data_IF_218801944803
#
_entry.id   IF_218801944803
#
_cell.length_a   1.000
_cell.length_b   1.000
_cell.length_c   1.000
_cell.angle_alpha   90.00
_cell.angle_beta   90.00
_cell.angle_gamma   90.00
#
_symmetry.space_group_name_H-M   'P 1'
#
loop_
_entity.id
_entity.type
_entity.pdbx_description
1 polymer ?
#
# COMPACT_ATOMS: atom_id res chain seq x y z
N UNK A 1 10.59 10.82 17.19
CA UNK A 1 9.54 9.74 17.14
C UNK A 1 8.58 9.39 15.70
N UNK A 2 9.47 9.49 15.04
CA UNK A 2 8.88 9.57 13.15
C UNK A 2 9.50 8.34 12.93
N UNK A 3 7.91 7.79 12.39
CA UNK A 3 8.25 6.16 11.92
C UNK A 3 7.48 5.26 12.63
N UNK A 4 7.19 5.29 13.88
CA UNK A 4 6.18 4.25 14.31
C UNK A 4 5.22 3.83 13.12
N UNK A 5 5.18 2.37 12.52
CA UNK A 5 4.05 2.45 12.09
C UNK A 5 2.57 2.17 12.88
N UNK A 6 2.64 1.76 14.37
CA UNK A 6 1.57 1.62 15.22
C UNK A 6 1.64 2.22 16.54
N UNK A 7 0.23 2.69 16.56
CA UNK A 7 0.00 2.69 18.25
C UNK A 7 0.93 2.30 19.18
N UNK A 8 1.77 3.40 19.85
CA UNK A 8 2.30 3.06 21.58
C UNK A 8 1.43 2.55 22.13
N UNK A 9 0.02 2.45 22.48
CA UNK A 9 -0.58 1.78 23.67
C UNK A 9 -0.67 0.42 22.57
N UNK A 10 -0.98 -0.18 21.25
CA UNK A 10 -0.76 -1.10 20.78
C UNK A 10 0.38 -1.71 20.98
N UNK A 11 1.38 -1.33 20.72
CA UNK A 11 2.85 -1.49 20.95
C UNK A 11 3.17 -2.20 22.40
N UNK A 12 2.89 -1.18 23.93
CA UNK A 12 2.88 -2.00 24.68
C UNK A 12 1.81 -3.12 24.75
N UNK A 13 0.76 -3.04 25.04
CA UNK A 13 -0.33 -4.38 25.13
C UNK A 13 0.34 -5.20 24.44
N UNK A 14 1.06 -5.42 23.10
CA UNK A 14 1.34 -6.19 22.31
C UNK A 14 2.77 -6.99 23.36
N UNK A 15 3.95 -6.21 23.62
CA UNK A 15 4.83 -6.48 24.36
C UNK A 15 4.25 -6.89 25.46
N UNK A 16 3.22 -7.02 26.52
CA UNK A 16 2.89 -7.44 27.66
C UNK A 16 2.31 -8.95 27.02
N UNK A 17 1.36 -9.10 26.12
CA UNK A 17 0.93 -10.23 25.46
C UNK A 17 2.56 -11.48 25.14
N UNK A 18 3.23 -10.56 24.17
CA UNK A 18 4.62 -11.41 23.89
C UNK A 18 5.11 -12.15 25.11
N UNK A 19 5.36 -11.51 26.36
CA UNK A 19 6.36 -11.55 27.64
C UNK A 19 5.40 -13.01 27.99
N UNK A 20 3.90 -12.96 28.33
CA UNK A 20 2.91 -14.00 28.72
C UNK A 20 2.89 -15.23 27.64
N UNK A 21 2.58 -15.03 26.75
CA UNK A 21 2.94 -16.21 25.60
C UNK A 21 4.00 -16.77 25.47
N UNK A 22 5.55 -16.16 25.54
CA UNK A 22 6.16 -16.07 25.45
C UNK A 22 7.25 -18.06 25.64
N UNK A 23 7.11 -18.34 27.00
CA UNK A 23 7.27 -19.42 27.52
C UNK A 23 6.59 -20.38 26.74
N UNK A 24 5.32 -20.59 26.39
CA UNK A 24 4.96 -21.96 25.89
C UNK A 24 5.32 -21.67 24.33
N UNK A 25 5.14 -20.97 23.43
CA UNK A 25 5.63 -20.62 22.25
C UNK A 25 7.42 -21.32 22.16
N UNK A 26 7.90 -20.92 22.66
CA UNK A 26 9.65 -21.45 23.14
C UNK A 26 9.61 -22.70 23.21
N UNK A 27 8.54 -23.54 23.70
CA UNK A 27 8.52 -24.82 23.81
C UNK A 27 8.65 -25.74 22.94
N UNK A 28 7.19 -25.04 21.82
CA UNK A 28 6.91 -25.28 21.04
C UNK A 28 7.49 -25.16 19.71
N UNK A 29 8.75 -24.47 19.95
CA UNK A 29 9.80 -24.07 18.79
C UNK A 29 11.05 -24.93 19.40
N UNK A 30 11.69 -25.86 20.40
CA UNK A 30 12.45 -26.29 20.64
C UNK A 30 13.41 -27.30 19.60
N UNK A 31 11.75 -27.42 18.89
CA UNK A 31 12.10 -29.09 17.67
C UNK A 31 11.92 -28.71 16.23
N UNK A 32 11.90 -27.08 16.37
CA UNK A 32 12.14 -26.35 14.76
C UNK A 32 13.25 -26.13 14.40
N UNK A 33 13.36 -27.41 13.33
CA UNK A 33 14.84 -27.24 12.05
C UNK A 33 15.40 -25.87 11.70
N UNK A 34 15.94 -25.60 11.85
CA UNK A 34 16.95 -23.94 11.07
C UNK A 34 17.29 -24.44 10.32
N UNK A 35 16.69 -23.40 9.28
CA UNK A 35 17.39 -23.36 7.77
C UNK A 35 17.92 -22.24 7.24
N UNK A 36 19.08 -22.43 6.43
CA UNK A 36 19.99 -21.63 5.98
C UNK A 36 19.28 -20.33 5.15
N UNK A 37 19.38 -18.82 5.41
CA UNK A 37 18.84 -18.14 4.52
C UNK A 37 19.62 -17.77 2.85
N UNK A 38 20.64 -18.89 3.09
CA UNK A 38 21.41 -19.04 1.19
C UNK A 38 20.67 -20.53 0.41
N UNK A 39 19.96 -20.87 0.95
CA UNK A 39 19.46 -22.28 0.07
C UNK A 39 19.07 -21.59 -1.06
N UNK A 40 19.86 -22.10 -1.93
CA UNK A 40 19.10 -21.99 -3.58
C UNK A 40 18.12 -22.43 -4.32
N UNK A 41 17.77 -23.71 -3.24
CA UNK A 41 16.56 -24.56 -4.23
C UNK A 41 15.13 -24.24 -3.03
N UNK A 42 14.95 -22.49 -3.65
CA UNK A 42 13.75 -22.03 -3.37
C UNK A 42 12.61 -22.32 -4.27
N UNK A 43 11.61 -23.34 -3.58
CA UNK A 43 10.56 -23.38 -5.02
C UNK A 43 9.04 -23.08 -4.52
N UNK A 44 8.89 -22.50 -3.53
CA UNK A 44 7.57 -21.30 -3.09
C UNK A 44 8.04 -20.51 -2.09
N UNK A 45 6.95 -19.57 -2.13
CA UNK A 45 7.08 -18.13 -1.75
C UNK A 45 6.04 -17.78 -1.14
N UNK A 46 5.87 -17.56 0.30
CA UNK A 46 4.20 -17.16 0.66
C UNK A 46 4.21 -15.70 0.94
N UNK A 47 3.72 -14.72 0.56
CA UNK A 47 3.80 -13.46 1.04
C UNK A 47 2.81 -12.92 1.51
N UNK A 48 2.49 -11.83 2.85
CA UNK A 48 1.78 -11.97 3.78
C UNK A 48 1.59 -10.66 3.34
N UNK A 49 0.41 -9.35 2.33
CA UNK A 49 0.20 -8.37 2.37
C UNK A 49 -1.42 -7.81 2.37
N UNK A 50 -2.25 -8.30 3.22
CA UNK A 50 -3.53 -8.20 3.04
C UNK A 50 -4.00 -7.00 4.05
N UNK A 51 -3.46 -5.60 3.89
CA UNK A 51 -3.96 -4.95 5.29
C UNK A 51 -5.19 -3.49 3.97
N UNK A 52 -3.64 -3.22 3.27
CA UNK A 52 -4.77 -2.51 2.41
C UNK A 52 -4.71 -2.65 0.92
N UNK A 53 -5.39 -1.92 -0.28
CA UNK A 53 -4.73 -1.74 -1.59
C UNK A 53 -3.71 -1.30 -1.88
N UNK A 54 -3.85 -0.21 -1.63
CA UNK A 54 -2.15 0.75 -1.72
C UNK A 54 -1.10 -0.30 -1.06
N UNK A 55 -1.29 -0.72 0.07
CA UNK A 55 0.19 -1.52 0.02
C UNK A 55 0.81 -2.61 -0.81
N UNK A 56 -0.04 -3.26 -1.29
CA UNK A 56 0.28 -4.17 -2.56
C UNK A 56 0.98 -3.47 -3.63
N UNK A 57 1.10 -2.49 -3.87
CA UNK A 57 1.83 -1.48 -4.91
C UNK A 57 3.53 -1.36 -3.99
N UNK A 58 3.49 -1.10 -2.93
CA UNK A 58 4.27 -0.82 -2.45
C UNK A 58 5.70 -1.42 -1.95
N UNK A 59 4.92 -2.91 -2.29
CA UNK A 59 5.67 -4.44 -2.36
C UNK A 59 5.97 -4.94 -3.94
N UNK A 60 5.52 -4.37 -4.84
CA UNK A 60 5.57 -4.84 -6.26
C UNK A 60 6.94 -5.10 -6.30
N UNK A 61 8.12 -3.65 -6.26
CA UNK A 61 9.71 -3.58 -6.56
C UNK A 61 10.15 -5.54 -5.45
N UNK A 62 9.63 -5.42 -4.65
CA UNK A 62 9.88 -6.85 -3.85
C UNK A 62 9.87 -8.17 -4.29
N UNK A 63 8.25 -7.71 -4.91
CA UNK A 63 7.75 -9.18 -5.53
C UNK A 63 8.47 -9.39 -6.98
N UNK A 64 9.05 -8.71 -7.55
CA UNK A 64 9.76 -8.42 -8.72
C UNK A 64 11.65 -8.90 -8.43
N UNK A 65 12.09 -8.13 -7.30
CA UNK A 65 13.77 -8.77 -6.63
C UNK A 65 13.50 -10.42 -6.22
N UNK A 66 11.99 -10.59 -5.74
CA UNK A 66 11.93 -12.12 -5.78
C UNK A 66 12.16 -12.83 -6.35
N UNK A 67 11.14 -12.67 -7.47
CA UNK A 67 11.28 -13.24 -8.54
C UNK A 67 12.44 -13.69 -9.58
N UNK A 68 13.48 -12.11 -9.41
CA UNK A 68 14.83 -12.20 -10.11
C UNK A 68 15.66 -13.02 -9.52
N UNK A 69 15.53 -13.33 -8.05
CA UNK A 69 16.38 -14.10 -6.89
C UNK A 69 16.28 -15.60 -7.50
N UNK A 70 14.61 -15.62 -7.18
CA UNK A 70 14.10 -17.58 -7.24
C UNK A 70 13.30 -17.55 -8.83
N UNK A 71 14.18 -17.40 -10.03
CA UNK A 71 13.30 -17.57 -11.12
C UNK A 71 12.00 -18.69 -11.28
N UNK A 72 12.52 -20.14 -10.79
CA UNK A 72 11.19 -20.87 -10.79
C UNK A 72 10.87 -20.95 -9.20
N UNK A 73 10.29 -20.33 -8.28
CA UNK A 73 10.28 -20.27 -7.23
C UNK A 73 8.75 -19.73 -7.52
N UNK A 74 7.22 -20.82 -7.51
CA UNK A 74 5.92 -20.18 -7.42
C UNK A 74 6.22 -19.08 -5.93
N UNK A 75 5.17 -18.12 -6.77
CA UNK A 75 5.25 -16.82 -5.48
C UNK A 75 3.45 -16.83 -5.10
N UNK A 76 2.92 -16.68 -3.94
CA UNK A 76 1.98 -16.91 -3.75
C UNK A 76 1.64 -15.49 -2.61
N UNK A 77 0.79 -14.83 -3.11
CA UNK A 77 0.96 -13.36 -2.85
C UNK A 77 -0.71 -13.47 -1.68
N UNK A 78 -0.93 -13.01 -0.57
CA UNK A 78 -2.33 -13.21 0.55
C UNK A 78 -2.27 -11.64 0.24
N UNK A 79 -3.38 -11.17 -0.57
CA UNK A 79 -3.96 -9.91 -0.19
C UNK A 79 -5.14 -9.56 0.37
N UNK A 80 -5.49 -8.05 0.52
CA UNK A 80 -7.04 -8.18 0.97
C UNK A 80 -7.41 -8.61 -0.53
N UNK A 81 -8.65 -8.79 0.10
CA UNK A 81 -9.82 -8.96 -1.73
C UNK A 81 -10.18 -7.76 -1.93
N UNK A 82 -10.33 -6.94 -2.04
CA UNK A 82 -10.41 -5.93 -2.89
C UNK A 82 -9.31 -5.42 -3.37
N UNK A 83 -8.09 -6.24 -3.25
CA UNK A 83 -7.08 -5.98 -4.03
C UNK A 83 -6.53 -7.13 -5.24
N UNK A 84 -7.00 -8.01 -5.00
CA UNK A 84 -7.52 -9.70 -5.42
C UNK A 84 -7.38 -9.55 -7.04
N UNK A 85 -8.29 -9.22 -7.54
CA UNK A 85 -8.53 -9.37 -9.14
C UNK A 85 -7.62 -8.33 -9.64
N UNK A 86 -6.99 -6.88 -9.10
CA UNK A 86 -5.87 -6.19 -10.03
C UNK A 86 -4.79 -6.32 -9.99
N UNK A 87 -4.41 -7.22 -8.53
CA UNK A 87 -2.89 -7.98 -8.59
C UNK A 87 -3.07 -9.05 -9.17
N UNK A 88 -4.14 -9.83 -9.30
CA UNK A 88 -4.05 -10.88 -10.56
C UNK A 88 -3.77 -10.25 -12.23
N UNK A 89 -4.63 -9.30 -12.30
CA UNK A 89 -4.15 -8.86 -13.81
C UNK A 89 -3.38 -7.95 -14.02
N UNK A 90 -2.85 -7.51 -13.03
CA UNK A 90 -1.21 -6.60 -12.91
C UNK A 90 0.08 -7.97 -13.03
N UNK A 91 -0.66 -9.22 -12.53
CA UNK A 91 0.67 -10.28 -12.61
C UNK A 91 1.42 -10.10 -11.37
N UNK A 92 1.06 -9.62 -10.16
CA UNK A 92 1.90 -9.46 -9.31
C UNK A 92 2.93 -11.02 -8.70
N UNK A 93 1.76 -11.80 -8.71
CA UNK A 93 2.74 -13.15 -8.28
C UNK A 93 2.23 -14.02 -8.86
N UNK A 94 2.39 -15.79 -8.65
CA UNK A 94 1.85 -16.61 -9.65
C UNK A 94 0.62 -16.68 -9.21
N UNK A 95 0.59 -16.84 -8.01
CA UNK A 95 -1.09 -17.35 -7.09
C UNK A 95 -0.90 -15.59 -6.27
N UNK A 96 -1.92 -15.35 -6.41
CA UNK A 96 -3.06 -14.05 -5.69
C UNK A 96 -4.03 -14.89 -4.92
N UNK A 97 -4.34 -15.01 -3.70
CA UNK A 97 -5.66 -14.61 -2.67
C UNK A 97 -5.89 -13.92 -2.01
N UNK A 98 -7.21 -13.20 -2.36
CA UNK A 98 -7.96 -12.15 -1.40
C UNK A 98 -8.05 -12.86 -0.04
N UNK A 99 -8.13 -12.21 1.01
CA UNK A 99 -7.73 -12.83 2.38
C UNK A 99 -8.23 -11.55 3.38
N UNK A 100 -9.38 -12.26 3.67
CA UNK A 100 -9.94 -11.76 5.25
C UNK A 100 -9.23 -12.00 6.76
N UNK A 101 -8.93 -11.41 7.36
CA UNK A 101 -8.05 -11.20 8.45
C UNK A 101 -8.56 -10.72 9.48
N UNK A 102 -9.23 -11.25 11.42
CA UNK A 102 -9.69 -10.19 12.22
C UNK A 102 -9.25 -9.43 12.34
N UNK A 103 -7.84 -9.30 12.42
CA UNK A 103 -6.79 -8.23 13.01
C UNK A 103 -6.84 -6.85 12.22
N UNK A 104 -6.95 -7.31 10.93
CA UNK A 104 -7.22 -5.50 9.82
C UNK A 104 -8.40 -4.68 9.66
N UNK A 105 -9.32 -5.36 10.47
CA UNK A 105 -11.22 -4.70 10.91
C UNK A 105 -10.85 -4.73 12.54
N UNK A 106 -10.37 -5.35 13.09
CA UNK A 106 -10.37 -5.23 14.40
C UNK A 106 -11.57 -6.08 15.26
N UNK A 107 -12.39 -7.28 14.48
CA UNK A 107 -12.85 -8.04 14.94
C UNK A 107 -12.14 -9.10 15.65
N UNK A 108 -12.87 -9.43 16.79
CA UNK A 108 -12.51 -9.98 17.69
C UNK A 108 -13.11 -11.64 17.94
N UNK A 109 -14.25 -11.51 16.90
CA UNK A 109 -14.73 -12.40 16.86
C UNK A 109 -13.76 -14.05 16.79
N UNK A 110 -13.95 -15.24 17.81
CA UNK A 110 -13.32 -16.26 17.59
C UNK A 110 -13.23 -17.41 16.98
N UNK A 111 -14.55 -17.12 15.96
CA UNK A 111 -14.90 -17.82 14.46
C UNK A 111 -13.77 -17.52 13.92
N UNK A 112 -13.43 -16.21 13.44
CA UNK A 112 -12.53 -15.71 12.33
C UNK A 112 -11.17 -15.63 12.59
N UNK A 113 -10.94 -16.08 13.75
CA UNK A 113 -9.69 -16.51 14.41
C UNK A 113 -9.19 -18.33 14.45
N UNK A 114 -10.08 -18.86 14.52
CA UNK A 114 -10.29 -19.94 14.26
C UNK A 114 -9.98 -20.42 12.77
N UNK A 115 -10.79 -19.58 11.98
CA UNK A 115 -10.65 -19.80 10.47
C UNK A 115 -9.55 -19.13 9.83
N UNK A 116 -8.64 -18.15 10.32
CA UNK A 116 -7.50 -17.79 9.91
C UNK A 116 -6.66 -18.72 10.62
N UNK A 117 -6.40 -19.48 11.40
CA UNK A 117 -5.42 -20.48 11.86
C UNK A 117 -6.17 -21.65 11.16
N UNK A 118 -7.30 -21.93 10.67
CA UNK A 118 -7.21 -23.17 9.67
C UNK A 118 -6.92 -22.95 8.46
N UNK A 119 -6.64 -21.77 7.80
CA UNK A 119 -6.23 -21.31 6.58
C UNK A 119 -5.00 -21.37 6.37
N UNK A 120 -4.27 -20.33 7.98
CA UNK A 120 -3.17 -20.34 7.69
C UNK A 120 -2.40 -22.18 7.53
N UNK A 121 -3.28 -23.16 8.55
CA UNK A 121 -2.68 -24.58 8.61
C UNK A 121 -3.00 -24.90 7.08
N UNK A 122 -3.20 -24.35 6.09
CA UNK A 122 -3.60 -25.13 4.59
C UNK A 122 -2.07 -25.21 3.87
N UNK A 123 -1.49 -24.43 4.46
CA UNK A 123 -0.23 -23.85 3.32
C UNK A 123 0.91 -24.74 4.11
N UNK A 124 0.89 -25.60 5.27
CA UNK A 124 1.58 -26.59 5.75
C UNK A 124 1.65 -27.97 4.53
N UNK A 125 0.61 -28.35 4.05
CA UNK A 125 0.12 -29.52 2.83
C UNK A 125 0.70 -29.06 1.32
N UNK A 126 1.49 -27.49 1.41
CA UNK A 126 2.07 -27.11 0.31
C UNK A 126 3.34 -27.23 -0.15
N UNK A 127 3.93 -27.09 1.51
CA UNK A 127 5.72 -27.43 1.79
C UNK A 127 6.22 -25.65 1.52
N UNK A 128 5.84 -24.85 2.13
CA UNK A 128 6.29 -23.51 2.09
C UNK A 128 7.64 -23.02 2.20
N UNK A 129 8.22 -22.89 1.37
CA UNK A 129 9.97 -22.75 1.80
C UNK A 129 10.20 -21.28 2.38
N UNK A 130 9.82 -20.55 2.03
CA UNK A 130 9.64 -18.97 2.90
C UNK A 130 8.56 -18.28 2.36
N UNK A 131 7.98 -17.65 3.63
CA UNK A 131 7.08 -16.74 4.31
C UNK A 131 7.51 -16.02 4.76
N UNK A 132 6.68 -14.76 4.46
CA UNK A 132 7.36 -13.64 4.60
C UNK A 132 6.39 -12.38 4.82
N UNK A 133 6.52 -11.73 6.12
CA UNK A 133 5.69 -10.71 6.59
C UNK A 133 6.47 -9.61 6.43
N UNK A 134 5.86 -8.13 5.77
CA UNK A 134 6.57 -7.14 5.87
C UNK A 134 6.01 -6.15 6.80
N UNK A 135 4.93 -6.13 7.61
CA UNK A 135 4.07 -5.30 8.27
C UNK A 135 4.68 -5.28 10.23
N UNK A 136 5.08 -6.30 10.74
CA UNK A 136 5.48 -6.64 11.79
C UNK A 136 5.16 -6.84 12.89
N UNK A 137 3.65 -6.83 12.44
CA UNK A 137 2.17 -7.28 13.58
C UNK A 137 2.57 -8.81 14.07
N UNK A 138 2.61 -8.39 16.09
CA UNK A 138 2.15 -10.10 16.34
C UNK A 138 0.92 -10.87 16.05
N UNK A 139 0.29 -10.27 15.02
CA UNK A 139 -0.79 -11.44 14.90
C UNK A 139 -0.58 -12.38 13.46
N UNK A 140 0.16 -11.28 12.65
CA UNK A 140 0.78 -11.91 10.50
C UNK A 140 1.81 -12.89 11.57
N UNK A 141 2.73 -12.42 12.48
CA UNK A 141 3.99 -13.47 12.95
C UNK A 141 3.35 -14.97 13.31
N UNK A 142 1.90 -14.57 14.28
CA UNK A 142 1.13 -15.54 15.06
C UNK A 142 0.74 -16.67 13.77
N UNK A 143 0.11 -15.64 12.80
CA UNK A 143 0.02 -16.38 11.21
C UNK A 143 0.91 -17.59 10.47
N UNK A 144 1.92 -16.83 10.54
CA UNK A 144 3.38 -17.07 9.56
C UNK A 144 3.89 -18.87 10.45
N UNK A 145 3.40 -18.58 11.90
CA UNK A 145 3.92 -19.33 12.71
C UNK A 145 3.17 -20.52 12.49
N UNK A 146 1.99 -20.97 12.12
CA UNK A 146 0.97 -21.93 11.95
C UNK A 146 1.33 -22.24 10.22
N UNK A 147 1.86 -21.37 9.12
CA UNK A 147 1.95 -21.83 8.24
C UNK A 147 3.26 -22.92 8.29
N UNK A 148 4.03 -23.04 9.09
CA UNK A 148 5.10 -23.65 8.94
C UNK A 148 5.96 -23.62 7.65
N UNK A 149 6.10 -23.00 7.41
CA UNK A 149 7.43 -22.35 6.14
C UNK A 149 8.70 -23.15 6.75
N UNK A 150 9.68 -23.74 5.71
CA UNK A 150 11.22 -24.02 6.43
C UNK A 150 11.76 -22.37 7.18
N UNK A 151 11.30 -21.46 6.61
CA UNK A 151 12.31 -20.27 6.46
C UNK A 151 10.85 -18.72 7.04
N UNK A 152 10.86 -18.49 7.88
CA UNK A 152 9.79 -17.38 7.77
C UNK A 152 10.29 -15.96 8.18
N UNK A 153 10.55 -15.28 7.80
CA UNK A 153 10.63 -13.33 7.68
C UNK A 153 9.82 -12.28 8.43
N UNK A 154 10.06 -11.68 8.89
CA UNK A 154 9.66 -10.56 9.74
C UNK A 154 9.72 -9.54 10.78
N UNK A 155 9.58 -8.60 10.71
CA UNK A 155 9.70 -7.76 11.73
C UNK A 155 8.92 -7.90 12.46
N UNK A 156 9.89 -7.32 13.62
CA UNK A 156 9.46 -7.57 15.78
C UNK A 156 8.61 -6.08 15.54
N UNK A 157 8.03 -5.32 14.93
CA UNK A 157 7.69 -4.00 15.78
C UNK A 157 6.94 -4.18 16.85
N UNK A 158 5.59 -4.92 16.88
CA UNK A 158 5.39 -5.25 18.12
C UNK A 158 5.27 -6.73 18.67
N UNK A 159 6.57 -7.25 18.81
CA UNK A 159 6.72 -8.68 19.26
C UNK A 159 6.87 -9.78 18.16
N UNK A 160 6.63 -10.46 18.82
CA UNK A 160 6.46 -12.19 17.78
C UNK A 160 7.59 -12.22 17.22
N UNK A 161 9.11 -12.38 17.47
CA UNK A 161 10.37 -13.07 16.91
C UNK A 161 10.29 -14.12 17.38
N UNK A 162 9.77 -14.84 18.42
CA UNK A 162 9.56 -16.56 18.66
C UNK A 162 8.59 -17.48 17.75
N UNK A 163 7.80 -16.21 16.98
CA UNK A 163 7.06 -17.00 15.50
C UNK A 163 7.59 -17.11 14.47
N UNK A 164 8.69 -16.29 13.86
CA UNK A 164 9.69 -16.05 13.10
C UNK A 164 10.84 -17.37 13.41
N UNK A 165 11.43 -17.88 12.12
CA UNK A 165 12.95 -18.42 12.36
C UNK A 165 13.89 -17.65 12.18
N UNK A 166 13.45 -16.24 11.01
CA UNK A 166 14.61 -15.59 11.03
C UNK A 166 13.85 -13.84 11.21
N UNK A 167 13.72 -14.07 12.19
CA UNK A 167 12.91 -11.97 13.34
C UNK A 167 14.41 -11.14 12.79
N UNK A 168 13.77 -10.08 12.01
CA UNK A 168 14.41 -9.08 12.10
C UNK A 168 14.04 -7.98 12.60
N UNK A 169 15.08 -6.77 13.32
CA UNK A 169 14.73 -5.44 13.31
C UNK A 169 14.10 -4.76 12.37
N UNK A 170 13.36 -3.40 13.03
CA UNK A 170 12.99 -2.93 11.83
C UNK A 170 13.62 -1.45 11.57
N UNK A 171 13.63 -1.17 10.85
CA UNK A 171 14.33 -0.15 10.24
C UNK A 171 13.32 1.13 10.61
N UNK A 172 14.10 2.48 11.31
CA UNK A 172 13.28 3.95 11.19
C UNK A 172 13.34 4.27 10.13
N UNK A 173 12.50 5.17 9.54
CA UNK A 173 12.16 6.84 9.06
C UNK A 173 12.10 6.48 7.44
N UNK A 174 12.49 5.17 7.22
CA UNK A 174 12.40 4.54 5.94
C UNK A 174 11.69 4.77 5.23
N UNK A 175 10.96 4.86 3.90
CA UNK A 175 10.06 4.70 3.16
C UNK A 175 9.51 2.96 3.00
N UNK A 176 8.50 2.79 3.20
CA UNK A 176 7.68 1.49 3.17
C UNK A 176 8.21 -0.06 2.21
N UNK A 177 8.32 0.51 1.04
CA UNK A 177 8.87 -0.29 -0.34
C UNK A 177 10.55 -0.75 0.07
N UNK A 178 11.25 0.80 1.07
CA UNK A 178 12.71 0.43 1.25
C UNK A 178 12.74 -0.15 2.06
N UNK A 179 12.04 -0.40 2.95
CA UNK A 179 11.86 -0.92 4.49
C UNK A 179 11.66 -2.70 4.29
N UNK A 180 10.70 -2.77 2.92
CA UNK A 180 10.37 -4.32 2.48
C UNK A 180 11.46 -4.56 1.62
N UNK A 181 12.32 -4.05 0.87
CA UNK A 181 13.54 -4.39 0.55
C UNK A 181 14.62 -4.56 1.06
N UNK A 182 14.66 -3.81 2.25
CA UNK A 182 15.85 -4.44 3.18
C UNK A 182 15.07 -5.76 4.27
N UNK A 183 13.95 -5.84 3.89
CA UNK A 183 13.76 -7.47 4.71
C UNK A 183 14.28 -8.42 4.06
N UNK A 184 13.77 -8.12 2.31
CA UNK A 184 14.17 -9.68 1.67
C UNK A 184 15.94 -9.23 1.28
N UNK A 185 16.98 -8.47 1.39
CA UNK A 185 18.32 -8.52 1.26
C UNK A 185 18.55 -9.40 2.45
N UNK A 186 18.26 -10.04 3.16
CA UNK A 186 19.02 -11.27 4.07
C UNK A 186 18.42 -12.28 3.54
N UNK A 187 17.57 -12.17 2.02
CA UNK A 187 17.49 -13.31 1.47
C UNK A 187 18.44 -13.59 -0.14
N UNK A 188 19.12 -12.33 0.10
CA UNK A 188 20.28 -12.54 -1.08
C UNK A 188 19.60 -11.79 -2.21
N UNK A 189 18.64 -11.11 -1.90
CA UNK A 189 17.71 -10.01 -3.23
C UNK A 189 18.46 -9.21 -3.38
N UNK A 190 18.75 -8.71 -4.56
CA UNK A 190 19.01 -7.37 -5.19
C UNK A 190 17.54 -6.33 -4.99
N UNK A 191 18.34 -5.11 -4.25
CA UNK A 191 16.93 -4.00 -4.46
C UNK A 191 16.71 -3.68 -5.97
N UNK A 192 15.28 -4.57 -6.42
CA UNK A 192 15.08 -3.27 -7.72
C UNK A 192 13.76 -2.75 -7.56
N UNK A 193 14.16 -1.43 -7.78
CA UNK A 193 13.33 -0.40 -7.93
C UNK A 193 12.38 -0.56 -8.95
N UNK A 194 11.42 -0.10 -8.95
CA UNK A 194 10.61 -0.30 -10.32
C UNK A 194 11.31 0.23 -11.16
N UNK A 195 11.80 -0.24 -12.10
CA UNK A 195 12.60 0.53 -13.36
C UNK A 195 11.33 1.03 -14.07
N UNK A 196 12.13 2.63 -14.09
CA UNK A 196 10.78 3.43 -15.00
C UNK A 196 9.98 2.34 -16.20
N UNK A 197 9.18 2.18 -15.67
CA UNK A 197 8.11 1.70 -16.78
C UNK A 197 7.61 2.81 -17.72
N UNK A 198 7.71 2.16 -19.18
CA UNK A 198 7.65 2.99 -19.70
C UNK A 198 6.89 4.23 -19.91
N UNK A 199 6.95 5.68 -19.53
CA UNK A 199 6.13 6.66 -19.50
C UNK A 199 4.96 6.48 -20.31
N UNK A 200 4.09 6.80 -19.72
CA UNK A 200 2.48 6.41 -20.38
C UNK A 200 2.05 8.19 -20.40
N UNK A 201 2.31 8.81 -21.25
CA UNK A 201 1.85 9.73 -20.98
C UNK A 201 0.87 10.27 -22.59
N UNK A 202 -0.33 10.77 -22.14
CA UNK A 202 -1.50 10.78 -23.35
C UNK A 202 -1.65 12.55 -23.61
N UNK A 203 -1.55 12.91 -24.43
CA UNK A 203 -1.66 14.36 -24.25
C UNK A 203 -2.95 14.49 -24.82
N UNK A 204 -4.01 13.73 -25.52
CA UNK A 204 -5.56 13.65 -25.45
C UNK A 204 -5.59 12.55 -23.74
N UNK A 205 -6.80 12.96 -23.25
CA UNK A 205 -7.90 12.73 -22.23
C UNK A 205 -7.76 13.31 -21.48
N UNK A 206 -8.47 13.03 -19.92
CA UNK A 206 -9.18 14.08 -19.28
C UNK A 206 -8.18 13.94 -18.09
N UNK A 207 -7.88 14.97 -17.08
CA UNK A 207 -7.21 14.94 -15.79
C UNK A 207 -8.41 14.37 -15.18
N UNK A 208 -8.35 13.39 -14.80
CA UNK A 208 -8.89 12.41 -13.54
C UNK A 208 -8.78 13.20 -12.15
N UNK A 209 -10.26 13.07 -11.86
CA UNK A 209 -10.07 13.43 -10.02
C UNK A 209 -10.84 12.39 -9.24
N UNK A 210 -9.29 12.01 -8.50
CA UNK A 210 -9.93 10.95 -7.36
C UNK A 210 -10.15 11.55 -5.66
N UNK A 211 -11.31 12.13 -5.98
CA UNK A 211 -11.29 12.91 -4.51
C UNK A 211 -12.06 12.32 -2.90
N UNK A 212 -12.58 10.76 -3.75
CA UNK A 212 -12.46 9.42 -2.67
C UNK A 212 -11.93 9.34 -1.65
N UNK A 213 -11.99 8.45 -0.97
CA UNK A 213 -10.94 8.01 0.02
C UNK A 213 -11.63 7.42 1.09
N UNK A 214 -11.75 6.07 1.68
CA UNK A 214 -11.75 5.49 3.10
C UNK A 214 -12.19 6.55 4.22
N UNK A 215 -11.26 6.95 4.20
CA UNK A 215 -10.95 7.91 5.51
C UNK A 215 -11.09 9.80 5.17
N UNK A 216 -11.79 10.26 5.60
CA UNK A 216 -12.65 11.38 5.36
C UNK A 216 -11.78 12.42 5.87
N UNK A 217 -10.48 12.25 6.86
CA UNK A 217 -9.44 12.72 7.27
C UNK A 217 -8.12 13.04 6.25
N UNK A 218 -8.10 12.28 5.41
CA UNK A 218 -7.58 12.28 3.88
C UNK A 218 -7.91 12.95 2.78
N UNK A 219 -9.85 13.16 3.11
CA UNK A 219 -10.02 14.03 1.91
C UNK A 219 -9.81 15.57 1.84
N UNK A 220 -9.41 15.78 0.54
CA UNK A 220 -8.97 17.49 0.03
C UNK A 220 -10.07 17.65 0.75
N UNK A 221 -10.81 19.02 0.70
CA UNK A 221 -12.25 19.86 1.04
C UNK A 221 -12.71 19.79 -0.69
N UNK A 222 -14.35 19.65 -0.31
CA UNK A 222 -15.10 19.08 -1.98
C UNK A 222 -15.01 20.91 -2.85
N UNK A 223 -15.33 21.96 -1.93
CA UNK A 223 -15.26 23.25 -2.11
C UNK A 223 -13.64 23.78 -3.21
N UNK A 224 -13.02 23.37 -2.96
CA UNK A 224 -11.01 23.21 -3.10
C UNK A 224 -11.36 22.15 -4.50
N UNK A 225 -11.84 21.25 -5.21
CA UNK A 225 -12.22 20.50 -5.99
C UNK A 225 -12.97 21.09 -6.94
N UNK A 226 -13.92 21.86 -6.75
CA UNK A 226 -14.82 22.66 -7.41
C UNK A 226 -13.72 23.80 -8.24
N UNK A 227 -13.07 24.53 -7.66
CA UNK A 227 -12.06 25.33 -7.48
C UNK A 227 -11.41 24.83 -8.49
N UNK A 228 -10.87 24.13 -8.22
CA UNK A 228 -9.73 23.09 -9.38
C UNK A 228 -10.54 23.06 -10.63
N UNK A 229 -11.41 22.42 -10.44
CA UNK A 229 -12.35 22.30 -11.68
C UNK A 229 -12.65 23.71 -12.76
N UNK A 230 -12.77 24.76 -12.05
CA UNK A 230 -13.18 25.90 -12.49
C UNK A 230 -11.86 26.47 -13.40
N UNK A 231 -10.67 26.41 -12.65
CA UNK A 231 -9.47 26.57 -13.07
C UNK A 231 -9.10 25.94 -14.53
N UNK A 232 -9.22 24.05 -14.32
CA UNK A 232 -8.79 23.73 -14.92
C UNK A 232 -9.45 23.40 -16.64
N UNK A 233 -10.59 23.13 -16.46
CA UNK A 233 -11.84 23.04 -17.40
C UNK A 233 -11.90 23.52 -18.61
N UNK A 234 -11.24 24.91 -18.12
CA UNK A 234 -10.74 26.20 -19.34
C UNK A 234 -9.97 25.81 -20.38
N UNK A 235 -8.72 24.46 -19.96
CA UNK A 235 -7.89 23.91 -20.89
C UNK A 235 -7.88 22.61 -21.50
N UNK A 236 -8.90 21.93 -20.35
CA UNK A 236 -8.38 20.37 -20.43
C UNK A 236 -9.67 19.80 -19.64
N UNK A 237 -10.10 18.70 -20.29
CA UNK A 237 -11.04 17.60 -19.96
C UNK A 237 -11.07 17.11 -19.06
N UNK A 238 -11.73 17.45 -17.91
CA UNK A 238 -11.89 16.60 -16.42
C UNK A 238 -12.61 15.60 -16.19
N UNK A 239 -12.27 14.58 -15.46
CA UNK A 239 -13.26 13.01 -15.64
C UNK A 239 -12.79 12.97 -13.99
N UNK A 240 -13.99 12.21 -13.44
CA UNK A 240 -14.04 11.90 -11.77
C UNK A 240 -13.89 10.59 -11.35
N UNK A 241 -13.67 10.10 -10.36
CA UNK A 241 -13.85 8.71 -10.52
C UNK A 241 -15.12 8.82 -9.14
N UNK A 242 -16.04 7.93 -9.92
CA UNK A 242 -17.28 7.93 -8.77
C UNK A 242 -17.08 7.06 -7.58
N UNK A 243 -17.05 7.16 -6.54
CA UNK A 243 -17.24 6.66 -5.11
C UNK A 243 -18.03 6.99 -4.14
N UNK A 244 -19.08 6.23 -3.10
CA UNK A 244 -19.84 7.08 -2.46
C UNK A 244 -19.55 8.37 -1.96
N UNK A 245 -18.35 8.79 -1.66
CA UNK A 245 -17.65 9.87 -0.81
C UNK A 245 -17.86 10.85 -1.94
N UNK A 246 -17.73 10.80 -3.27
CA UNK A 246 -17.42 11.98 -3.95
C UNK A 246 -19.04 11.85 -4.84
N UNK A 247 -20.27 11.29 -4.42
CA UNK A 247 -21.37 11.40 -4.64
C UNK A 247 -21.96 13.10 -4.95
N UNK A 248 -21.75 13.67 -3.46
CA UNK A 248 -22.31 15.00 -3.06
C UNK A 248 -20.79 15.67 -4.43
N UNK A 249 -19.85 15.68 -4.54
CA UNK A 249 -19.06 16.75 -5.59
C UNK A 249 -19.46 16.50 -6.68
N UNK A 250 -19.65 14.96 -7.11
CA UNK A 250 -20.37 15.17 -8.44
C UNK A 250 -21.68 15.94 -8.92
N UNK A 251 -22.73 15.77 -7.47
CA UNK A 251 -24.16 16.71 -7.82
C UNK A 251 -23.46 17.92 -8.11
N UNK A 252 -22.63 18.59 -6.84
CA UNK A 252 -22.58 19.94 -7.36
C UNK A 252 -21.81 20.21 -8.50
N UNK A 253 -21.20 19.68 -9.30
CA UNK A 253 -20.36 19.71 -10.16
C UNK A 253 -21.55 19.87 -11.76
N UNK A 254 -22.74 18.72 -11.44
CA UNK A 254 -23.36 18.59 -12.43
C UNK A 254 -24.25 20.44 -12.54
N UNK A 255 -24.80 20.04 -10.82
CA UNK A 255 -25.03 21.92 -10.31
C UNK A 255 -24.97 23.22 -11.42
N UNK A 256 -23.32 22.89 -11.07
CA UNK A 256 -23.08 24.30 -11.64
C UNK A 256 -22.14 23.89 -13.40
N UNK A 257 -23.05 22.75 -13.95
CA UNK A 257 -23.08 22.23 -15.44
C UNK A 257 -21.63 22.47 -15.84
N UNK A 258 -20.73 21.94 -15.07
CA UNK A 258 -19.52 21.02 -15.48
C UNK A 258 -19.47 20.06 -16.55
N UNK A 259 -18.89 20.37 -17.59
CA UNK A 259 -18.65 18.94 -18.32
C UNK A 259 -17.44 18.17 -18.01
N UNK A 260 -18.61 16.83 -16.99
CA UNK A 260 -17.34 16.23 -16.21
C UNK A 260 -17.78 14.79 -17.25
N UNK A 261 -16.39 14.07 -17.50
CA UNK A 261 -17.04 12.52 -17.74
C UNK A 261 -16.74 11.46 -16.29
N UNK A 262 -17.50 11.20 -15.80
CA UNK A 262 -17.77 10.29 -14.38
C UNK A 262 -17.91 8.33 -14.94
N UNK A 263 -16.43 8.14 -13.77
CA UNK A 263 -16.01 6.96 -14.39
C UNK A 263 -16.51 6.14 -13.23
N UNK A 264 -17.42 5.02 -13.46
CA UNK A 264 -18.12 3.93 -12.60
C UNK A 264 -18.06 2.61 -13.28
N UNK A 265 -17.12 2.10 -12.49
CA UNK A 265 -16.46 0.59 -12.85
C UNK A 265 -15.59 -0.21 -11.53
N UNK A 266 -14.99 -1.10 -11.54
CA UNK A 266 -14.14 -1.67 -10.78
C UNK A 266 -12.27 -1.55 -11.08
N UNK A 267 -11.59 -2.12 -10.15
CA UNK A 267 -10.19 -1.78 -10.15
C UNK A 267 -10.02 -1.99 -11.44
N UNK A 268 -10.09 -3.30 -12.37
CA UNK A 268 -9.33 -3.28 -13.22
C UNK A 268 -9.87 -2.59 -14.20
N UNK A 269 -11.24 -2.24 -14.35
CA UNK A 269 -11.64 -1.38 -15.32
C UNK A 269 -11.05 -0.07 -15.24
N UNK A 270 -11.06 0.49 -14.11
CA UNK A 270 -10.09 1.54 -13.36
C UNK A 270 -8.99 1.91 -13.80
N UNK A 271 -8.07 0.50 -14.12
CA UNK A 271 -6.71 0.56 -14.22
C UNK A 271 -6.81 0.28 -15.96
N UNK A 272 -7.73 0.06 -16.39
CA UNK A 272 -7.50 0.09 -18.26
C UNK A 272 -8.20 1.33 -18.24
N UNK A 273 -8.95 1.72 -18.09
CA UNK A 273 -9.84 3.50 -18.39
C UNK A 273 -8.56 4.35 -18.18
N UNK A 274 -7.50 4.47 -17.06
CA UNK A 274 -6.38 5.58 -16.27
C UNK A 274 -5.36 5.21 -17.39
N UNK A 275 -5.05 4.46 -17.77
CA UNK A 275 -3.96 4.29 -18.81
C UNK A 275 -4.69 5.32 -20.20
N UNK A 276 -5.30 5.33 -20.67
CA UNK A 276 -5.90 6.33 -22.07
C UNK A 276 -5.76 8.15 -21.34
N UNK A 277 -5.90 7.88 -19.92
CA UNK A 277 -6.24 9.49 -19.56
C UNK A 277 -5.14 10.48 -19.24
N UNK A 278 -5.17 11.78 -19.26
CA UNK A 278 -3.68 12.72 -19.62
C UNK A 278 -2.51 12.38 -18.05
N UNK A 279 -3.88 12.69 -16.61
CA UNK A 279 -3.26 12.43 -15.55
C UNK A 279 -3.82 12.29 -14.77
N UNK A 280 -3.52 11.69 -13.33
CA UNK A 280 -4.22 11.55 -12.13
C UNK A 280 -4.57 12.96 -11.17
N UNK A 281 -5.09 13.45 -10.43
CA UNK A 281 -4.59 14.03 -9.18
C UNK A 281 -5.82 13.48 -7.87
N UNK A 282 -5.06 13.37 -6.83
CA UNK A 282 -5.85 12.14 -5.90
C UNK A 282 -5.58 12.75 -4.35
N UNK A 283 -6.09 12.28 -3.86
CA UNK A 283 -5.95 12.24 -2.32
C UNK A 283 -4.91 10.95 -1.78
N UNK A 284 -3.84 10.81 -0.85
CA UNK A 284 -3.16 9.95 -0.62
C UNK A 284 -3.85 8.71 -0.13
N UNK A 285 -4.23 7.65 -1.07
CA UNK A 285 -4.76 6.83 -1.46
C UNK A 285 -4.33 5.98 -2.67
N UNK A 286 -4.86 4.62 -2.78
CA UNK A 286 -4.23 3.35 -3.94
C UNK A 286 -4.19 4.25 -5.19
N UNK A 287 -4.97 4.94 -5.53
CA UNK A 287 -4.62 5.60 -6.75
C UNK A 287 -3.71 6.37 -7.39
N UNK A 288 -3.02 6.99 -6.53
CA UNK A 288 -1.69 7.09 -7.10
C UNK A 288 -0.68 6.81 -7.33
N UNK A 289 -0.54 5.01 -6.71
CA UNK A 289 0.14 4.34 -6.44
C UNK A 289 0.00 3.34 -7.55
N UNK A 290 -1.19 3.12 -7.98
CA UNK A 290 -1.75 2.74 -9.27
C UNK A 290 -1.10 3.44 -10.82
N UNK A 291 -1.43 5.01 -10.06
CA UNK A 291 -1.09 5.50 -11.72
C UNK A 291 0.60 5.69 -11.68
N UNK A 292 1.31 5.73 -10.40
CA UNK A 292 3.23 5.59 -10.08
C UNK A 292 3.37 4.07 -11.12
N UNK A 293 2.89 3.26 -10.79
CA UNK A 293 3.00 1.95 -11.50
C UNK A 293 2.91 1.63 -12.57
N UNK A 294 1.73 2.79 -13.25
CA UNK A 294 1.31 2.34 -14.61
C UNK A 294 2.38 3.40 -15.81
N UNK A 295 3.08 4.24 -14.83
CA UNK A 295 4.05 5.07 -15.45
C UNK A 295 3.01 6.97 -16.01
N UNK A 296 2.02 6.99 -15.06
CA UNK A 296 1.20 7.89 -15.45
C UNK A 296 1.02 8.90 -14.67
N UNK A 297 1.50 10.25 -15.30
CA UNK A 297 1.71 11.72 -14.13
C UNK A 297 0.58 11.44 -13.17
N UNK A 298 1.04 11.66 -12.00
CA UNK A 298 -0.29 11.48 -11.23
C UNK A 298 0.13 13.24 -9.74
N UNK A 299 -0.34 13.67 -9.57
CA UNK A 299 -0.18 14.77 -8.14
C UNK A 299 -1.06 14.03 -6.99
N UNK A 300 -0.43 13.44 -5.74
CA UNK A 300 -0.84 12.77 -4.89
C UNK A 300 -1.03 13.79 -3.51
N UNK A 301 -2.30 14.07 -3.08
CA UNK A 301 -2.92 15.24 -1.89
C UNK A 301 -2.09 14.63 -0.53
N UNK A 302 -1.16 14.69 0.14
CA UNK A 302 -1.28 14.22 1.41
C UNK A 302 -1.28 15.42 2.38
N UNK A 303 -2.40 14.95 3.63
CA UNK A 303 -2.63 15.69 4.85
C UNK A 303 -1.49 15.67 6.01
N UNK A 304 -1.84 15.20 7.15
CA UNK A 304 -1.27 14.98 8.08
C UNK A 304 -0.25 13.69 7.82
N UNK A 305 -0.12 12.98 7.18
CA UNK A 305 0.35 11.64 6.86
C UNK A 305 1.86 12.47 6.38
N UNK A 306 3.08 11.76 6.96
CA UNK A 306 4.40 11.81 6.30
C UNK A 306 5.00 11.11 4.44
N UNK A 307 4.67 11.61 3.74
CA UNK A 307 4.75 11.39 2.42
C UNK A 307 6.23 10.48 2.06
N UNK A 308 7.48 10.90 3.10
CA UNK A 308 8.45 10.16 3.20
C UNK A 308 8.47 8.15 3.23
N UNK A 309 7.21 7.98 3.76
CA UNK A 309 6.92 6.51 4.74
C UNK A 309 6.29 5.83 3.68
N UNK A 310 4.93 6.28 3.09
CA UNK A 310 4.52 5.66 2.06
C UNK A 310 3.79 6.56 0.74
N UNK A 311 4.55 7.37 0.04
CA UNK A 311 4.17 8.34 -0.94
C UNK A 311 4.34 7.05 -2.45
N UNK A 312 3.30 7.92 -3.42
CA UNK A 312 3.94 6.51 -4.74
C UNK A 312 5.10 6.85 -5.09
N UNK A 313 5.88 6.13 -5.45
CA UNK A 313 7.31 5.96 -5.80
C UNK A 313 7.13 5.97 -7.44
N UNK A 314 7.58 7.12 -8.43
CA UNK A 314 7.49 7.49 -9.02
C UNK A 314 8.33 8.69 -9.94
N UNK A 315 8.80 8.79 -11.45
CA UNK A 315 9.45 9.85 -11.62
C UNK A 315 8.81 11.04 -12.22
N UNK A 316 7.26 10.39 -12.82
CA UNK A 316 6.38 11.20 -12.69
C UNK A 316 5.15 11.54 -11.88
N UNK A 317 5.45 11.65 -10.51
CA UNK A 317 4.57 11.77 -9.53
C UNK A 317 5.04 12.97 -8.31
N UNK A 318 4.14 14.00 -8.72
CA UNK A 318 4.16 15.07 -7.71
C UNK A 318 3.48 14.92 -6.32
N UNK A 319 3.89 15.16 -5.39
CA UNK A 319 3.35 14.99 -4.02
C UNK A 319 3.20 16.22 -2.81
N UNK A 320 1.95 16.42 -3.08
CA UNK A 320 1.51 18.40 -2.22
C UNK A 320 1.52 17.83 -1.03
N UNK A 321 1.88 18.45 0.18
CA UNK A 321 1.77 18.21 1.34
C UNK A 321 1.62 20.00 2.19
N UNK A 322 1.15 20.14 3.62
CA UNK A 322 1.25 21.44 4.00
C UNK A 322 2.45 21.34 3.88
N UNK A 323 2.61 22.88 3.88
CA UNK A 323 3.98 23.68 4.97
C UNK A 323 4.71 23.44 5.82
N UNK A 324 4.04 23.73 6.76
CA UNK A 324 3.82 22.80 8.34
C UNK A 324 3.42 21.77 8.45
N UNK A 325 4.35 21.06 9.21
CA UNK A 325 4.02 19.73 10.33
C UNK A 325 3.23 20.09 11.10
N UNK A 326 1.82 18.70 10.73
CA UNK A 326 0.48 18.88 11.56
C UNK A 326 0.36 18.91 13.21
N UNK A 327 -0.23 20.30 14.20
CA UNK A 327 0.33 20.22 15.35
C UNK A 327 -1.16 20.05 15.80
N UNK A 328 -2.06 19.75 14.86
CA UNK A 328 -3.56 19.71 15.56
C UNK A 328 -3.01 18.05 16.22
N UNK A 329 -2.14 17.21 15.73
CA UNK A 329 -2.12 15.62 16.13
C UNK A 329 -1.56 15.46 17.59
N UNK A 330 -2.46 14.64 18.18
CA UNK A 330 -1.77 14.43 19.46
C UNK A 330 -0.93 12.79 19.17
N UNK A 331 -0.91 12.30 18.45
CA UNK A 331 0.03 11.40 18.19
C UNK A 331 0.26 10.99 16.19
N UNK A 332 1.29 10.92 16.16
CA UNK A 332 1.94 10.67 14.44
C UNK A 332 0.92 9.76 13.68
N UNK A 333 0.59 8.77 14.18
CA UNK A 333 -0.29 7.58 13.73
C UNK A 333 -2.28 8.11 13.75
N UNK A 334 -2.55 9.29 13.98
CA UNK A 334 -3.74 10.08 14.33
C UNK A 334 -3.37 11.14 13.05
N UNK A 335 -4.41 10.42 12.03
CA UNK A 335 -5.08 11.87 10.77
C UNK A 335 -5.44 12.88 11.24
N UNK A 336 -5.28 13.99 10.83
CA UNK A 336 -6.31 15.42 10.83
C UNK A 336 -6.52 15.58 9.41
N UNK A 337 -7.64 16.09 9.52
CA UNK A 337 -8.39 16.66 8.53
C UNK A 337 -8.27 18.10 7.96
N UNK A 338 -7.89 18.92 9.49
CA UNK A 338 -7.01 20.25 9.34
C UNK A 338 -6.08 20.41 8.24
N UNK A 339 -5.04 19.71 8.02
CA UNK A 339 -4.27 19.69 7.39
C UNK A 339 -4.43 19.44 6.38
N UNK A 340 -5.74 18.76 5.44
CA UNK A 340 -5.89 18.80 4.01
C UNK A 340 -6.57 20.47 3.36
N UNK A 341 -7.30 20.96 4.66
CA UNK A 341 -7.25 22.21 4.17
C UNK A 341 -6.62 23.53 4.12
N UNK A 342 -5.35 23.24 4.56
CA UNK A 342 -4.35 23.80 4.62
C UNK A 342 -3.75 24.33 2.62
N UNK A 343 -3.89 23.01 2.18
CA UNK A 343 -3.65 22.86 0.80
C UNK A 343 -4.40 23.83 0.14
N UNK A 344 -3.95 25.01 -0.73
CA UNK A 344 -4.51 25.90 -1.80
C UNK A 344 -4.51 25.01 -3.20
N UNK A 345 -5.84 25.55 -3.54
CA UNK A 345 -6.30 25.51 -5.08
C UNK A 345 -5.24 25.97 -5.94
N UNK A 346 -4.31 27.10 -5.64
CA UNK A 346 -2.91 27.83 -6.51
C UNK A 346 -2.06 26.68 -6.68
N UNK A 347 -1.56 26.01 -5.51
CA UNK A 347 -0.36 25.14 -5.14
C UNK A 347 -0.63 24.04 -6.37
N UNK A 348 -1.63 23.40 -6.26
CA UNK A 348 -1.90 22.18 -6.71
C UNK A 348 -2.49 22.09 -8.69
N UNK A 349 -2.70 23.46 -9.08
CA UNK A 349 -2.94 23.98 -10.53
C UNK A 349 -1.81 24.13 -10.74
N UNK A 350 -0.84 25.12 -10.51
CA UNK A 350 0.75 24.99 -10.58
C UNK A 350 1.17 24.09 -10.66
N UNK A 351 0.85 22.87 -9.97
CA UNK A 351 1.73 21.61 -9.82
C UNK A 351 1.27 20.67 -11.45
N UNK A 352 -0.13 20.81 -11.40
CA UNK A 352 -1.05 20.37 -13.04
C UNK A 352 0.04 20.73 -13.91
N UNK A 353 0.16 22.10 -14.22
CA UNK A 353 0.73 22.85 -15.29
C UNK A 353 2.28 22.80 -15.18
N UNK A 354 2.96 22.36 -14.31
CA UNK A 354 4.56 22.19 -14.41
C UNK A 354 4.46 20.53 -14.64
N UNK A 355 3.97 19.57 -13.81
CA UNK A 355 4.24 18.03 -14.48
C UNK A 355 3.64 18.08 -15.63
N UNK A 356 2.55 18.53 -16.23
CA UNK A 356 2.73 18.36 -17.62
C UNK A 356 2.77 18.78 -18.71
N UNK A 357 4.23 19.81 -18.21
CA UNK A 357 5.14 20.80 -19.22
C UNK A 357 6.36 19.58 -18.92
N UNK A 358 6.48 19.13 -18.01
CA UNK A 358 7.60 18.01 -18.29
C UNK A 358 6.81 16.45 -18.63
N UNK A 359 5.83 16.54 -18.79
CA UNK A 359 5.51 14.95 -19.44
C UNK A 359 5.53 15.12 -20.75
N UNK A 360 5.30 16.37 -21.42
CA UNK A 360 5.28 17.13 -22.96
C UNK A 360 7.01 17.06 -23.49
N UNK A 361 7.80 17.24 -22.41
CA UNK A 361 9.50 17.40 -22.77
C UNK A 361 10.05 16.00 -23.01
N UNK A 362 9.37 15.20 -21.89
CA UNK A 362 10.26 13.90 -21.32
C UNK A 362 11.14 14.30 -20.26
N UNK A 363 11.19 15.27 -19.66
CA UNK A 363 12.19 15.93 -19.17
C UNK A 363 11.92 15.84 -17.12
#
# INVERSE_FOLDING_TARGET
MNGEVYNPYFIFWSRIINILIWPFYFFCNLYRKSYSLNDENINSILICQYHRIGDVFIIAPVLRSLKKRYPQAHIILLCCQGAEKLSRDLKFADEVIGVEVPWTNWDWSLIKWIKARSFARHFRKQDIDIAIDFKGDLRNSWFLWHVRSKMSLGYTDTGGSFFYTHPQPSPRGVHQTERSLQLISHLGCDSIMLDEKEFNFKDQGAIVFHAGGTDPRRAWPENKWIKLAEILSKNHEIAIVKTPETAILIKRMKEREFRVEIFDGDLVQFKNWLRNQKMLIGNDSMPGHLAAYLGIPAISIFGSQDPKMTCPIGQWITIIKPDKSCEHKRNHWRLCQKCMGTIDVERVSGAVTNLLSRAQTGE
#
